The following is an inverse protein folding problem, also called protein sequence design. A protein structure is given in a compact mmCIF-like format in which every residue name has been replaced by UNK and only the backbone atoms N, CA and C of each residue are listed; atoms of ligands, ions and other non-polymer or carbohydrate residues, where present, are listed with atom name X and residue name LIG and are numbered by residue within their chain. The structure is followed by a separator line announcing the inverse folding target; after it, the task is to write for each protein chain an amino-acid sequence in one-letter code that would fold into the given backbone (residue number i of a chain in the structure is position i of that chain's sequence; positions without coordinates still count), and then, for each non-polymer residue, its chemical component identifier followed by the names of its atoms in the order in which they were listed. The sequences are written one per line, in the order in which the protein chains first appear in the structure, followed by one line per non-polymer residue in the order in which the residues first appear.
data_IF_089290785665
#
_entry.id   IF_089290785665
#
_cell.length_a   1.000
_cell.length_b   1.000
_cell.length_c   1.000
_cell.angle_alpha   90.00
_cell.angle_beta   90.00
_cell.angle_gamma   90.00
#
_symmetry.space_group_name_H-M   'P 1'
#
loop_
_entity.id
_entity.type
_entity.pdbx_description
1 polymer ?
#
# COMPACT_ATOMS: atom_id res chain seq x y z
N UNK A 1 21.65 22.48 7.11
CA UNK A 1 20.25 22.08 8.03
C UNK A 1 20.06 21.08 6.84
N UNK A 2 20.33 19.62 6.85
CA UNK A 2 19.79 18.40 5.76
C UNK A 2 18.62 18.35 6.91
N UNK A 3 17.66 18.49 5.71
CA UNK A 3 16.03 17.87 6.82
C UNK A 3 15.75 16.70 5.81
N UNK A 4 16.08 15.74 7.38
CA UNK A 4 15.58 14.49 6.87
C UNK A 4 13.79 13.98 6.05
N UNK A 5 14.12 14.28 5.01
CA UNK A 5 12.61 13.78 4.38
C UNK A 5 12.25 12.58 5.30
N UNK A 6 10.93 13.21 6.07
CA UNK A 6 10.24 11.81 7.11
C UNK A 6 10.17 10.82 5.91
N UNK A 7 10.49 9.35 6.14
CA UNK A 7 10.58 8.29 5.75
C UNK A 7 9.24 8.08 5.26
N UNK A 8 8.39 7.76 4.08
CA UNK A 8 7.08 7.42 4.04
C UNK A 8 6.90 5.67 4.25
N UNK A 9 5.88 5.58 5.50
CA UNK A 9 5.88 4.55 5.67
C UNK A 9 5.63 3.14 4.97
N UNK A 10 6.39 1.91 4.75
CA UNK A 10 6.08 1.27 4.00
C UNK A 10 4.95 0.38 4.14
N UNK A 11 3.91 -0.47 3.16
CA UNK A 11 2.62 -0.97 3.87
C UNK A 11 3.00 -1.96 2.85
N UNK A 12 2.78 -3.14 3.25
CA UNK A 12 2.79 -4.73 2.58
C UNK A 12 1.23 -5.00 2.77
N UNK A 13 0.40 -5.25 2.01
CA UNK A 13 -1.25 -5.65 1.96
C UNK A 13 -0.68 -7.64 1.13
N UNK A 14 -1.43 -7.93 2.14
CA UNK A 14 -1.49 -9.20 1.53
C UNK A 14 -2.84 -9.97 1.07
N UNK A 15 -3.05 -10.74 -0.08
CA UNK A 15 -4.55 -11.16 -0.29
C UNK A 15 -5.22 -9.80 -1.29
N UNK A 16 -5.53 -10.01 -2.38
CA UNK A 16 -6.01 -9.37 -3.43
C UNK A 16 -7.38 -9.47 -3.69
N UNK A 17 -8.17 -10.09 -2.17
CA UNK A 17 -9.60 -9.42 -2.09
C UNK A 17 -10.07 -8.21 -2.11
N UNK A 18 -11.45 -8.38 -1.88
CA UNK A 18 -12.46 -7.34 -1.68
C UNK A 18 -11.68 -6.43 -0.30
N UNK A 19 -11.38 -6.96 0.68
CA UNK A 19 -10.05 -5.81 1.80
C UNK A 19 -9.47 -5.54 1.35
N UNK A 20 -8.60 -5.92 0.80
CA UNK A 20 -7.20 -5.63 0.34
C UNK A 20 -7.38 -4.83 -1.05
N UNK A 21 -8.04 -4.99 -1.74
CA UNK A 21 -8.03 -3.39 -3.06
C UNK A 21 -8.67 -2.74 -2.40
N UNK A 22 -9.95 -2.79 -1.39
CA UNK A 22 -10.86 -1.54 -0.61
C UNK A 22 -9.26 -0.93 0.19
N UNK A 23 -8.81 -1.26 0.54
CA UNK A 23 -7.44 -0.68 1.75
C UNK A 23 -6.79 0.16 0.78
N UNK A 24 -6.01 -0.24 0.17
CA UNK A 24 -5.04 -0.04 -1.13
C UNK A 24 -6.00 1.39 -1.58
N UNK A 25 -7.39 1.01 -2.16
CA UNK A 25 -8.04 2.06 -2.93
C UNK A 25 -8.28 3.46 -2.21
N UNK A 26 -8.43 3.25 -0.36
CA UNK A 26 -8.90 4.60 0.24
C UNK A 26 -7.32 5.01 0.49
N UNK A 27 -6.42 4.27 0.62
CA UNK A 27 -5.16 4.86 1.04
C UNK A 27 -4.37 5.36 -0.22
N UNK A 28 -4.59 5.79 -1.42
CA UNK A 28 -4.56 5.97 -2.48
C UNK A 28 -3.53 7.89 -2.46
N UNK A 29 -4.49 8.02 -1.52
CA UNK A 29 -4.06 9.86 -1.30
C UNK A 29 -3.23 9.82 0.34
N UNK A 30 -2.88 8.59 0.64
CA UNK A 30 -1.97 8.72 2.14
C UNK A 30 -0.85 9.09 1.88
N UNK A 31 0.37 9.47 2.59
CA UNK A 31 2.11 9.77 1.97
C UNK A 31 2.70 8.02 2.47
N UNK A 32 2.11 7.33 1.92
CA UNK A 32 2.87 5.83 2.34
C UNK A 32 3.02 5.23 0.89
N UNK A 33 3.84 4.26 1.15
CA UNK A 33 4.22 3.50 -0.09
C UNK A 33 3.62 2.07 0.04
N UNK A 34 2.74 1.44 -0.72
CA UNK A 34 2.13 0.22 -0.45
C UNK A 34 2.38 -0.83 -1.73
N UNK A 35 2.71 -2.02 -1.27
CA UNK A 35 3.09 -3.41 -1.67
C UNK A 35 2.11 -4.08 -1.65
N UNK A 36 0.74 -4.89 -3.13
CA UNK A 36 -0.32 -5.77 -2.83
C UNK A 36 0.15 -6.53 -2.98
N UNK A 37 0.60 -7.94 -2.55
CA UNK A 37 0.72 -9.41 -2.84
C UNK A 37 -0.39 -10.26 -3.03
N UNK A 38 -0.77 -10.54 -4.17
CA UNK A 38 -1.64 -11.36 -4.62
C UNK A 38 -1.51 -12.66 -4.82
N UNK A 39 -1.70 -14.00 -3.97
CA UNK A 39 -1.43 -14.88 -4.41
C UNK A 39 -2.14 -15.79 -5.86
N UNK A 40 -3.23 -15.24 -6.20
CA UNK A 40 -3.75 -15.38 -7.53
C UNK A 40 -4.69 -14.05 -7.76
N UNK A 41 -4.00 -13.98 -8.95
CA UNK A 41 -3.72 -12.41 -9.53
C UNK A 41 -4.81 -12.85 -10.61
N UNK A 42 -6.42 -13.18 -10.20
CA UNK A 42 -7.65 -13.30 -10.57
C UNK A 42 -8.35 -12.03 -11.64
N UNK A 43 -7.81 -12.83 -12.66
CA UNK A 43 -8.08 -12.19 -13.87
C UNK A 43 -9.72 -13.13 -14.22
#
# INVERSE_FOLDING_TARGET
MTTEAAKRPEVIVVGGGFGGLTFVKELKKAPVNITLLDKRNHH
#
